data_IF_887437586017
#
_entry.id   IF_887437586017
#
_cell.length_a   1.000
_cell.length_b   1.000
_cell.length_c   1.000
_cell.angle_alpha   90.00
_cell.angle_beta   90.00
_cell.angle_gamma   90.00
#
_symmetry.space_group_name_H-M   'P 1'
#
loop_
_entity.id
_entity.type
_entity.pdbx_description
1 polymer ?
#
# COMPACT_ATOMS: atom_id res chain seq x y z
N UNK A 1 4.74 -4.44 7.68
CA UNK A 1 4.10 -3.05 7.60
C UNK A 1 4.25 -2.25 8.58
N UNK A 2 4.59 -0.62 7.51
CA UNK A 2 5.16 0.35 8.72
C UNK A 2 3.57 1.10 9.60
N UNK A 3 2.39 1.19 8.38
CA UNK A 3 1.29 1.95 9.28
C UNK A 3 -0.14 0.72 8.81
N UNK A 4 -1.08 1.09 9.69
CA UNK A 4 -2.36 0.07 9.43
C UNK A 4 -3.45 1.58 9.08
N UNK A 5 -3.75 1.39 8.28
CA UNK A 5 -5.11 2.45 8.31
C UNK A 5 -5.89 1.59 8.42
N UNK A 6 -6.94 2.36 9.18
CA UNK A 6 -8.54 2.05 9.76
C UNK A 6 -9.32 2.68 9.03
N UNK A 7 -10.18 2.43 8.27
CA UNK A 7 -11.19 3.30 7.41
C UNK A 7 -12.84 2.72 7.86
N UNK A 8 -13.37 4.01 8.42
CA UNK A 8 -14.77 3.71 8.19
C UNK A 8 -15.45 3.48 7.40
N UNK A 9 -17.18 2.86 8.03
CA UNK A 9 -17.60 2.85 6.76
C UNK A 9 -18.54 3.78 6.00
N UNK A 10 -18.13 5.47 6.65
CA UNK A 10 -18.46 6.79 5.95
C UNK A 10 -17.87 7.10 5.27
N UNK A 11 -16.65 6.40 4.80
CA UNK A 11 -15.91 7.22 3.70
C UNK A 11 -16.34 7.39 2.41
N UNK A 12 -15.95 8.28 1.57
CA UNK A 12 -16.69 8.62 0.44
C UNK A 12 -16.29 7.59 -1.07
N UNK A 13 -17.23 7.75 -2.14
CA UNK A 13 -16.67 6.79 -3.28
C UNK A 13 -16.99 7.76 -4.44
N UNK A 14 -16.55 7.37 -5.50
CA UNK A 14 -17.01 8.14 -6.53
C UNK A 14 -17.72 7.01 -7.28
N UNK A 15 -17.65 5.85 -7.34
CA UNK A 15 -18.97 4.67 -7.87
C UNK A 15 -19.06 3.38 -7.17
N UNK A 16 -19.74 2.64 -6.36
CA UNK A 16 -19.83 2.03 -5.37
C UNK A 16 -21.56 1.36 -5.48
N UNK A 17 -22.08 0.14 -5.18
CA UNK A 17 -23.17 -0.34 -5.04
C UNK A 17 -23.64 0.24 -3.83
N UNK A 18 -25.26 1.14 -4.54
CA UNK A 18 -25.98 1.27 -3.06
C UNK A 18 -26.10 0.64 -1.51
N UNK A 19 -26.11 -0.78 -2.05
CA UNK A 19 -25.91 -1.57 -0.90
C UNK A 19 -25.11 -1.34 -0.02
N UNK A 20 -23.30 -1.50 -0.93
CA UNK A 20 -22.43 -1.55 0.10
C UNK A 20 -21.89 0.01 0.66
N UNK A 21 -22.25 0.79 0.09
CA UNK A 21 -22.52 2.15 0.73
C UNK A 21 -23.47 2.02 2.13
N UNK A 22 -24.63 1.06 2.23
CA UNK A 22 -25.19 1.41 3.27
C UNK A 22 -25.43 0.40 4.43
N UNK A 23 -24.76 -0.88 3.60
CA UNK A 23 -24.83 -2.26 4.84
C UNK A 23 -23.68 -2.83 4.76
N UNK A 24 -22.67 -2.35 4.15
CA UNK A 24 -21.18 -3.01 4.62
C UNK A 24 -19.99 -2.32 4.92
N UNK A 25 -19.14 -2.49 6.02
CA UNK A 25 -17.76 -1.59 6.76
C UNK A 25 -18.85 -1.28 8.18
N UNK A 26 -18.06 -0.78 9.35
CA UNK A 26 -18.60 -0.52 10.74
C UNK A 26 -17.74 1.06 11.04
N UNK A 27 -18.55 1.60 12.19
CA UNK A 27 -17.62 2.81 12.24
C UNK A 27 -16.24 2.82 13.07
N UNK A 28 -15.39 3.71 12.33
CA UNK A 28 -14.01 3.68 12.67
C UNK A 28 -13.36 3.99 14.08
N UNK A 29 -14.54 4.36 15.15
CA UNK A 29 -14.47 4.07 16.47
C UNK A 29 -14.30 2.79 17.18
N UNK A 30 -14.85 1.83 16.41
CA UNK A 30 -14.77 0.81 16.68
C UNK A 30 -13.05 -0.45 16.72
N UNK A 31 -13.02 -0.28 15.05
CA UNK A 31 -11.77 -0.91 14.36
C UNK A 31 -10.40 -0.19 14.55
N UNK A 32 -10.39 0.90 15.45
CA UNK A 32 -9.53 1.63 15.69
C UNK A 32 -9.31 1.32 17.10
N UNK A 33 -9.92 1.07 17.83
CA UNK A 33 -10.41 1.13 19.44
C UNK A 33 -9.62 -0.36 19.47
N UNK A 34 -10.38 -1.23 18.80
CA UNK A 34 -9.49 -2.92 18.95
C UNK A 34 -8.57 -3.12 18.27
N UNK A 35 -8.04 -2.72 17.15
CA UNK A 35 -6.42 -2.30 16.25
C UNK A 35 -5.77 -1.92 17.63
N UNK A 36 -5.84 -0.66 18.22
CA UNK A 36 -4.74 -0.36 19.40
C UNK A 36 -4.87 -0.95 20.37
N UNK A 37 -6.05 -1.52 21.12
CA UNK A 37 -6.22 -2.49 22.07
C UNK A 37 -5.39 -3.64 22.17
N UNK A 38 -5.83 -4.14 20.54
CA UNK A 38 -4.69 -5.49 20.34
C UNK A 38 -3.35 -5.72 20.14
N UNK A 39 -3.58 -4.76 19.17
CA UNK A 39 -1.90 -4.36 19.44
C UNK A 39 -0.89 -3.81 20.61
N UNK A 40 -1.19 -3.32 21.55
CA UNK A 40 -0.93 -2.92 22.94
C UNK A 40 -0.84 -4.20 23.24
N UNK A 41 -1.99 -5.13 23.24
CA UNK A 41 -2.12 -6.64 24.68
C UNK A 41 -0.90 -7.52 24.13
N UNK A 42 -0.32 -7.96 22.44
CA UNK A 42 0.22 -8.59 21.93
C UNK A 42 2.01 -7.84 21.84
N UNK A 43 1.87 -6.51 22.46
CA UNK A 43 3.55 -6.05 22.73
C UNK A 43 4.01 -5.47 21.46
N UNK A 44 2.50 -5.30 20.04
CA UNK A 44 3.15 -4.67 18.48
C UNK A 44 3.24 -3.57 18.74
N UNK A 45 2.09 -2.38 19.55
CA UNK A 45 2.04 -1.25 19.13
C UNK A 45 2.84 -0.21 18.70
N UNK A 46 3.88 -0.52 18.98
CA UNK A 46 5.73 0.47 18.89
C UNK A 46 5.81 0.23 17.74
N UNK A 47 5.22 -0.86 16.84
CA UNK A 47 6.19 -1.10 15.48
C UNK A 47 5.46 -0.34 14.76
N UNK A 48 4.25 -0.04 14.78
CA UNK A 48 3.15 0.34 13.09
C UNK A 48 2.15 1.90 14.15
N UNK A 49 2.50 2.82 12.89
CA UNK A 49 1.59 3.30 13.10
C UNK A 49 0.27 3.51 12.43
N UNK A 50 -0.40 3.81 13.64
CA UNK A 50 -2.23 3.82 13.23
C UNK A 50 -2.59 4.52 12.66
N UNK A 51 -3.47 4.54 11.33
CA UNK A 51 -4.06 5.80 10.45
C UNK A 51 -5.67 5.35 10.93
N UNK A 52 -6.39 6.54 10.82
CA UNK A 52 -7.45 6.66 10.67
C UNK A 52 -8.19 7.42 9.45
N UNK A 53 -9.32 7.14 8.73
CA UNK A 53 -10.46 7.60 7.89
C UNK A 53 -11.56 7.48 8.16
N UNK A 54 -12.45 8.37 7.74
CA UNK A 54 -13.81 8.11 7.69
C UNK A 54 -14.71 9.57 8.32
N UNK A 55 -14.86 10.51 7.13
CA UNK A 55 -15.55 11.94 6.84
C UNK A 55 -14.99 12.17 8.73
N UNK A 56 -13.60 12.29 8.96
CA UNK A 56 -13.49 13.47 9.52
C UNK A 56 -13.00 15.06 8.55
N UNK A 57 -13.60 15.68 9.76
CA UNK A 57 -14.30 17.17 9.68
C UNK A 57 -13.77 18.18 10.20
N UNK A 58 -13.79 17.55 11.43
CA UNK A 58 -13.74 18.52 12.79
C UNK A 58 -12.18 18.17 13.27
N UNK A 59 -11.28 19.64 14.01
CA UNK A 59 -10.12 18.85 15.26
C UNK A 59 -10.83 18.39 15.97
N UNK A 60 -12.12 18.17 16.68
CA UNK A 60 -12.64 17.37 17.52
C UNK A 60 -12.60 15.64 17.21
N UNK A 61 -12.86 15.59 15.81
CA UNK A 61 -12.91 14.33 15.17
C UNK A 61 -11.48 13.50 15.72
N UNK A 62 -10.24 14.41 15.41
CA UNK A 62 -9.07 14.16 15.22
C UNK A 62 -8.62 13.85 16.66
N UNK A 63 -9.20 14.30 17.64
CA UNK A 63 -9.05 14.68 19.33
C UNK A 63 -9.53 13.45 19.19
N UNK A 64 -10.82 12.63 19.41
CA UNK A 64 -11.44 11.17 19.79
C UNK A 64 -10.50 10.37 18.99
N UNK A 65 -10.04 10.30 17.64
CA UNK A 65 -9.47 9.62 17.03
C UNK A 65 -7.81 9.04 17.42
N UNK A 66 -7.30 10.24 18.35
CA UNK A 66 -5.97 10.46 18.89
C UNK A 66 -6.38 9.60 19.91
N UNK A 67 -7.38 10.23 21.15
CA UNK A 67 -7.76 9.25 22.15
C UNK A 67 -7.90 7.79 22.25
N UNK A 68 -8.59 7.12 20.68
CA UNK A 68 -8.83 5.81 20.73
C UNK A 68 -7.81 5.25 20.26
N UNK A 69 -6.43 5.68 19.52
CA UNK A 69 -5.06 5.18 19.52
C UNK A 69 -5.03 5.66 18.01
N UNK A 70 -5.27 6.75 16.93
CA UNK A 70 -4.64 6.85 15.88
C UNK A 70 -3.79 7.87 16.14
N UNK A 71 -2.59 7.78 15.11
CA UNK A 71 -1.45 8.87 14.70
C UNK A 71 -1.53 9.65 13.46
N UNK A 72 -2.53 9.04 12.69
CA UNK A 72 -2.27 9.69 11.35
C UNK A 72 -3.72 9.65 11.14
N UNK A 73 -4.59 10.77 10.29
CA UNK A 73 -5.70 11.10 9.83
C UNK A 73 -5.78 11.46 8.29
N UNK A 74 -6.53 10.82 8.36
CA UNK A 74 -6.70 10.90 6.12
C UNK A 74 -7.87 11.51 6.22
N UNK A 75 -7.75 12.31 4.89
CA UNK A 75 -9.07 13.27 4.64
C UNK A 75 -9.25 13.21 2.95
N UNK A 76 -10.55 12.89 2.36
CA UNK A 76 -10.76 12.84 1.80
C UNK A 76 -11.98 13.73 1.11
N UNK A 77 -13.42 13.38 1.39
CA UNK A 77 -14.60 14.78 1.55
C UNK A 77 -14.20 16.13 1.80
N UNK A 78 -13.80 16.27 2.91
CA UNK A 78 -13.71 17.71 3.54
C UNK A 78 -12.90 18.60 2.23
N UNK A 79 -11.47 18.20 1.96
CA UNK A 79 -10.65 18.42 0.88
C UNK A 79 -11.95 18.67 -0.27
N UNK A 80 -11.81 18.02 -1.33
CA UNK A 80 -13.35 18.01 -1.83
C UNK A 80 -14.28 19.03 -2.17
N UNK A 81 -14.71 19.13 -0.75
CA UNK A 81 -15.82 20.13 -0.16
C UNK A 81 -15.01 21.40 -0.33
N UNK A 82 -13.99 21.63 0.17
CA UNK A 82 -13.29 23.56 0.00
C UNK A 82 -12.85 23.57 -1.76
N UNK A 83 -12.34 22.42 -2.10
CA UNK A 83 -12.03 22.70 -3.65
C UNK A 83 -13.37 22.89 -4.39
N UNK A 84 -14.53 22.65 -3.74
CA UNK A 84 -15.53 23.09 -4.72
C UNK A 84 -16.78 21.97 -4.61
N UNK A 85 -16.51 20.95 -4.16
CA UNK A 85 -17.73 19.66 -4.31
C UNK A 85 -18.66 20.48 -3.87
N UNK A 86 -19.97 20.25 -4.48
CA UNK A 86 -21.16 20.92 -3.92
C UNK A 86 -22.03 19.54 -3.62
N UNK A 87 -21.43 18.66 -3.30
CA UNK A 87 -22.36 17.26 -2.57
C UNK A 87 -23.31 16.48 -3.71
N UNK A 88 -23.22 17.07 -4.54
CA UNK A 88 -24.75 16.77 -5.68
C UNK A 88 -24.88 14.96 -6.09
N UNK A 89 -23.62 14.09 -5.64
CA UNK A 89 -23.71 12.81 -5.08
C UNK A 89 -23.41 12.24 -7.10
N UNK A 90 -23.41 12.72 -8.20
CA UNK A 90 -23.64 12.43 -9.32
C UNK A 90 -22.00 12.01 -10.13
N UNK A 91 -20.80 11.61 -9.07
CA UNK A 91 -19.45 11.48 -9.46
C UNK A 91 -19.73 10.27 -10.43
N UNK A 92 -20.39 9.26 -10.88
CA UNK A 92 -20.54 7.94 -11.35
C UNK A 92 -20.93 8.31 -12.76
N UNK A 93 -21.66 9.36 -12.86
CA UNK A 93 -22.17 9.99 -14.40
C UNK A 93 -20.98 10.32 -14.94
N UNK A 94 -19.89 10.92 -14.47
CA UNK A 94 -19.07 11.72 -15.44
C UNK A 94 -19.96 13.62 -15.60
N UNK A 95 -20.92 13.80 -14.73
CA UNK A 95 -21.75 14.82 -15.38
C UNK A 95 -21.67 15.99 -13.88
N UNK A 96 -20.02 15.48 -12.93
CA UNK A 96 -19.69 16.68 -11.95
C UNK A 96 -19.69 18.30 -12.20
N UNK A 97 -20.70 18.84 -11.96
CA UNK A 97 -21.16 20.55 -12.09
C UNK A 97 -19.97 21.18 -12.02
N UNK A 98 -19.14 21.28 -10.79
CA UNK A 98 -18.00 21.79 -10.40
C UNK A 98 -16.51 21.41 -10.95
N UNK A 99 -16.59 20.65 -11.89
CA UNK A 99 -15.39 19.94 -12.66
C UNK A 99 -14.20 19.15 -11.64
N UNK A 100 -14.88 18.88 -10.40
CA UNK A 100 -13.83 17.58 -9.33
C UNK A 100 -14.49 16.57 -10.02
N UNK A 101 -15.15 15.64 -10.23
CA UNK A 101 -15.42 14.52 -10.23
C UNK A 101 -15.71 14.32 -11.96
N UNK A 102 -15.23 14.45 -12.61
CA UNK A 102 -15.43 14.52 -14.35
C UNK A 102 -14.21 14.47 -15.57
N UNK A 103 -14.06 14.01 -16.22
CA UNK A 103 -13.14 13.84 -17.25
C UNK A 103 -13.42 14.31 -18.49
N UNK A 104 -14.76 14.62 -18.44
CA UNK A 104 -15.45 15.72 -19.33
C UNK A 104 -14.52 17.17 -19.93
N UNK A 105 -14.08 16.92 -20.76
CA UNK A 105 -13.11 18.65 -20.97
C UNK A 105 -14.15 20.03 -20.62
N UNK A 106 -15.17 19.94 -21.38
CA UNK A 106 -16.00 21.51 -21.00
C UNK A 106 -16.24 21.55 -19.28
N UNK A 107 -16.69 20.12 -18.78
CA UNK A 107 -17.38 20.62 -17.29
C UNK A 107 -15.91 20.75 -16.80
N UNK A 108 -14.42 19.87 -16.87
CA UNK A 108 -13.35 20.23 -15.75
C UNK A 108 -13.00 21.84 -15.97
N UNK A 109 -13.23 22.33 -17.01
CA UNK A 109 -13.31 23.97 -17.65
C UNK A 109 -14.04 24.80 -15.72
N UNK A 110 -14.78 24.24 -15.51
CA UNK A 110 -15.60 24.95 -14.32
C UNK A 110 -14.48 24.34 -12.71
N UNK A 111 -13.84 24.30 -12.45
CA UNK A 111 -12.91 23.49 -11.28
C UNK A 111 -12.29 24.96 -11.22
N UNK A 112 -12.35 25.42 -10.06
CA UNK A 112 -12.37 26.96 -9.97
C UNK A 112 -11.08 26.47 -7.86
N UNK A 113 -11.24 24.95 -8.20
CA UNK A 113 -10.54 24.70 -6.27
C UNK A 113 -8.94 25.26 -6.50
N UNK A 114 -8.78 26.17 -5.35
CA UNK A 114 -7.41 26.69 -4.89
C UNK A 114 -6.74 25.72 -3.69
N UNK A 115 -5.27 25.40 -4.25
CA UNK A 115 -4.30 24.38 -3.32
C UNK A 115 -4.43 25.33 -1.75
N UNK A 116 -4.56 26.54 -1.87
CA UNK A 116 -4.53 27.18 -0.38
C UNK A 116 -5.51 27.29 0.37
N UNK A 117 -6.71 26.77 -0.48
CA UNK A 117 -7.97 26.84 0.39
C UNK A 117 -7.65 25.57 1.72
N UNK A 118 -7.10 24.50 0.80
CA UNK A 118 -6.99 23.33 1.35
C UNK A 118 -5.57 23.31 2.45
N UNK A 119 -4.58 24.15 1.93
CA UNK A 119 -3.77 24.71 3.19
C UNK A 119 -4.09 25.39 4.68
N UNK A 120 -4.97 26.45 4.09
CA UNK A 120 -6.21 26.85 5.26
C UNK A 120 -7.18 26.16 6.51
N UNK A 121 -7.74 25.16 5.21
CA UNK A 121 -8.71 24.53 6.25
C UNK A 121 -7.38 23.43 7.36
N UNK A 122 -6.42 22.70 6.73
CA UNK A 122 -5.54 21.91 7.77
C UNK A 122 -5.25 22.86 8.80
N UNK A 123 -4.65 23.98 8.58
CA UNK A 123 -4.36 24.99 9.65
C UNK A 123 -5.39 24.92 10.46
N UNK A 124 -7.01 25.14 10.01
CA UNK A 124 -7.75 25.10 10.88
C UNK A 124 -8.05 23.81 11.96
N UNK A 125 -8.40 22.97 11.10
CA UNK A 125 -8.38 21.40 12.19
C UNK A 125 -7.17 21.23 12.78
N UNK A 126 -5.71 21.63 12.64
CA UNK A 126 -5.08 21.73 13.68
C UNK A 126 -5.00 22.51 14.61
N UNK A 127 -5.35 23.94 13.97
CA UNK A 127 -5.46 24.78 15.03
C UNK A 127 -6.75 24.26 16.25
N UNK A 128 -7.88 23.73 16.31
CA UNK A 128 -8.92 23.37 17.05
C UNK A 128 -8.13 22.17 17.66
N UNK A 129 -7.39 20.81 17.06
CA UNK A 129 -6.89 20.45 17.85
C UNK A 129 -6.22 20.94 18.80
N UNK A 130 -4.80 21.35 18.71
CA UNK A 130 -4.22 21.85 19.81
C UNK A 130 -5.03 22.88 20.75
N UNK A 131 -5.92 23.51 20.61
CA UNK A 131 -7.18 24.30 21.68
C UNK A 131 -7.79 22.75 22.40
N UNK A 132 -8.10 21.75 21.85
CA UNK A 132 -8.84 20.70 22.11
C UNK A 132 -7.39 19.91 23.41
N UNK A 133 -6.15 19.80 22.75
CA UNK A 133 -5.30 19.15 23.46
C UNK A 133 -4.75 19.85 24.16
N UNK A 134 -4.74 21.51 24.50
CA UNK A 134 -4.23 22.15 25.68
C UNK A 134 -5.61 21.94 27.07
N UNK A 135 -6.88 21.94 26.59
CA UNK A 135 -8.05 21.88 27.30
C UNK A 135 -7.61 20.57 28.07
N UNK A 136 -7.29 19.33 27.62
CA UNK A 136 -7.23 18.11 28.26
C UNK A 136 -5.80 18.03 29.04
N UNK A 137 -4.85 18.85 28.47
CA UNK A 137 -3.44 18.72 29.39
C UNK A 137 -2.44 18.27 28.41
N UNK A 138 -2.67 17.86 27.07
CA UNK A 138 -1.61 17.21 26.42
C UNK A 138 -0.53 18.48 25.07
N UNK A 139 0.51 18.14 26.00
CA UNK A 139 1.49 18.96 25.18
C UNK A 139 1.75 18.45 23.45
N UNK A 140 2.34 16.91 23.10
CA UNK A 140 2.00 16.31 21.85
C UNK A 140 1.14 15.47 21.19
N UNK A 141 1.06 14.80 20.72
CA UNK A 141 0.49 13.77 19.87
C UNK A 141 0.34 12.81 20.84
N UNK A 142 1.39 12.40 20.78
CA UNK A 142 2.46 11.26 21.03
C UNK A 142 1.68 10.96 22.60
N UNK A 143 1.75 11.91 23.72
CA UNK A 143 0.89 11.65 25.20
C UNK A 143 -0.64 11.86 25.32
N UNK A 144 -1.21 12.08 24.08
CA UNK A 144 -2.72 11.77 23.89
C UNK A 144 -3.37 10.49 23.38
N UNK A 145 -2.47 9.98 22.53
CA UNK A 145 -2.39 8.27 21.66
C UNK A 145 -2.78 7.31 22.67
N UNK A 146 -4.47 6.76 22.81
CA UNK A 146 -4.63 6.13 23.54
C UNK A 146 -5.21 6.26 24.87
N UNK A 147 -5.25 7.54 25.04
CA UNK A 147 -6.24 8.21 26.56
C UNK A 147 -7.56 7.90 26.26
N UNK A 148 -7.86 6.81 26.03
CA UNK A 148 -9.22 7.11 26.27
C UNK A 148 -10.12 7.34 27.74
N UNK A 149 -9.11 7.18 28.78
CA UNK A 149 -9.26 7.87 29.83
C UNK A 149 -10.10 9.18 30.04
N UNK A 150 -9.74 9.79 28.65
CA UNK A 150 -10.10 11.17 28.89
C UNK A 150 -11.50 11.51 27.89
N UNK A 151 -12.10 10.49 27.24
CA UNK A 151 -13.46 9.93 26.44
C UNK A 151 -14.52 9.74 27.89
N UNK A 152 -15.71 10.09 27.80
CA UNK A 152 -16.80 9.65 28.50
C UNK A 152 -18.28 9.63 27.76
N UNK A 153 -19.06 8.75 27.98
CA UNK A 153 -20.51 8.81 26.97
C UNK A 153 -21.41 10.32 27.77
N UNK A 154 -21.77 10.83 26.51
CA UNK A 154 -22.45 12.03 27.20
C UNK A 154 -23.96 11.64 27.37
N UNK A 155 -23.85 11.30 28.88
CA UNK A 155 -25.35 10.97 29.80
C UNK A 155 -26.71 11.95 29.30
N UNK A 156 -26.22 13.34 28.96
CA UNK A 156 -27.36 14.37 28.83
C UNK A 156 -27.98 13.95 27.58
N UNK A 157 -28.03 12.93 26.38
CA UNK A 157 -28.26 12.48 25.57
C UNK A 157 -29.89 12.03 26.09
N UNK A 158 -30.67 12.21 26.74
CA UNK A 158 -31.93 11.55 27.25
C UNK A 158 -32.78 11.64 25.54
N UNK A 159 -32.22 10.44 24.42
CA UNK A 159 -33.42 9.28 23.72
C UNK A 159 -33.27 8.09 23.47
N UNK A 160 -34.77 7.98 23.34
CA UNK A 160 -35.22 6.62 24.04
C UNK A 160 -33.96 5.59 22.88
N UNK A 161 -33.60 5.39 21.52
CA UNK A 161 -33.04 4.78 20.89
C UNK A 161 -31.10 5.03 21.59
N UNK A 162 -30.74 5.45 22.28
CA UNK A 162 -29.48 5.87 23.00
C UNK A 162 -29.47 4.62 24.56
N UNK A 163 -31.14 4.05 24.54
CA UNK A 163 -31.07 3.56 25.76
C UNK A 163 -30.37 2.11 25.43
N UNK A 164 -29.62 1.47 26.50
CA UNK A 164 -28.58 0.09 26.19
C UNK A 164 -27.47 0.76 25.07
N UNK A 165 -27.00 1.60 25.41
CA UNK A 165 -25.45 1.73 24.43
C UNK A 165 -24.71 1.88 25.43
N UNK A 166 -23.38 0.62 24.89
CA UNK A 166 -22.39 0.94 26.10
C UNK A 166 -20.83 1.52 25.72
N UNK A 167 -20.32 1.44 25.84
CA UNK A 167 -19.04 1.98 25.10
C UNK A 167 -17.73 1.86 25.58
N UNK A 168 -17.88 1.00 26.90
CA UNK A 168 -17.06 0.55 27.73
C UNK A 168 -16.12 -0.27 27.29
N UNK A 169 -16.28 -1.31 25.93
CA UNK A 169 -15.02 -1.50 25.27
C UNK A 169 -14.25 -0.99 24.05
N UNK A 170 -15.42 0.35 23.98
CA UNK A 170 -14.41 0.99 23.08
C UNK A 170 -13.35 1.65 23.49
N UNK A 171 -13.52 1.99 24.93
CA UNK A 171 -13.06 2.90 26.24
C UNK A 171 -11.85 1.89 26.96
N UNK A 172 -12.14 1.01 26.65
CA UNK A 172 -11.06 0.20 27.67
C UNK A 172 -9.39 0.58 27.30
N UNK A 173 -8.81 0.34 28.44
CA UNK A 173 -7.44 0.91 28.33
C UNK A 173 -6.51 -0.79 28.65
N UNK A 174 -5.91 -1.48 27.68
CA UNK A 174 -5.50 -2.70 27.68
C UNK A 174 -4.09 -2.02 29.14
N UNK A 175 -3.47 -3.47 29.55
CA UNK A 175 -2.25 -3.01 30.07
C UNK A 175 -1.62 -3.18 29.10
N UNK A 176 -0.28 -2.28 29.54
CA UNK A 176 0.93 -2.13 28.77
C UNK A 176 1.86 -3.25 29.13
N UNK A 177 2.56 -3.88 28.13
CA UNK A 177 3.29 -4.98 28.93
C UNK A 177 4.85 -4.06 29.26
N UNK A 178 5.72 -4.62 29.47
CA UNK A 178 6.98 -4.41 29.46
C UNK A 178 7.94 -4.34 28.44
N UNK A 179 7.94 -2.75 28.59
CA UNK A 179 8.94 -2.89 27.04
C UNK A 179 8.00 -1.88 26.07
N UNK A 180 6.52 -2.36 26.17
CA UNK A 180 5.67 -1.52 25.48
C UNK A 180 5.01 -0.24 25.45
N UNK A 181 4.73 0.20 24.58
CA UNK A 181 4.09 1.42 24.75
C UNK A 181 2.20 1.78 23.60
N UNK A 182 2.26 2.72 23.91
CA UNK A 182 0.84 3.19 22.94
C UNK A 182 0.99 3.67 21.47
N UNK A 183 1.89 4.15 21.08
CA UNK A 183 2.44 5.08 19.72
C UNK A 183 3.82 4.49 19.43
N UNK A 184 3.80 4.18 18.40
CA UNK A 184 4.96 4.06 17.33
C UNK A 184 6.23 4.88 18.02
N UNK A 185 7.00 4.10 18.52
CA UNK A 185 8.81 4.53 18.63
C UNK A 185 9.53 3.60 18.06
N UNK A 186 9.64 2.64 17.72
CA UNK A 186 10.57 1.65 16.83
C UNK A 186 10.55 1.32 15.23
N UNK A 187 11.34 1.52 14.10
CA UNK A 187 11.09 1.47 13.06
C UNK A 187 11.20 0.13 12.64
N UNK A 188 10.82 -0.28 11.56
CA UNK A 188 10.45 -1.84 11.25
C UNK A 188 12.01 -1.92 10.49
N UNK A 189 12.43 -3.38 10.73
CA UNK A 189 13.13 -3.99 10.20
C UNK A 189 13.30 -5.33 8.93
N UNK A 190 12.20 -4.75 7.83
CA UNK A 190 12.27 -5.27 6.67
C UNK A 190 13.00 -6.24 6.07
N UNK A 191 14.02 -6.64 7.03
CA UNK A 191 14.79 -7.73 6.63
C UNK A 191 15.33 -7.84 4.84
N UNK A 192 15.85 -5.65 4.58
CA UNK A 192 16.06 -6.15 2.88
C UNK A 192 17.17 -6.37 2.46
N UNK A 193 18.58 -5.95 3.40
CA UNK A 193 19.58 -5.93 3.67
C UNK A 193 19.92 -7.78 3.53
N UNK A 194 19.28 -8.71 3.58
CA UNK A 194 19.37 -10.07 3.95
C UNK A 194 18.97 -10.73 2.26
N UNK A 195 18.36 -9.79 1.42
CA UNK A 195 17.73 -10.21 0.14
C UNK A 195 19.06 -10.68 -0.63
N UNK A 196 19.00 -11.57 -1.62
CA UNK A 196 19.79 -11.76 -2.91
C UNK A 196 20.73 -11.22 -3.40
N UNK A 197 19.58 -9.80 -4.05
CA UNK A 197 19.92 -8.57 -4.48
C UNK A 197 20.95 -8.06 -4.15
N UNK A 198 20.78 -7.11 -2.28
CA UNK A 198 21.63 -6.40 -1.99
C UNK A 198 22.98 -7.60 -1.45
N UNK A 199 22.53 -8.71 -0.83
CA UNK A 199 24.09 -9.41 -0.55
C UNK A 199 24.87 -9.86 -1.66
N UNK A 200 24.60 -9.92 -3.00
CA UNK A 200 25.15 -10.22 -4.07
C UNK A 200 25.20 -9.53 -5.30
N UNK A 201 24.09 -9.30 -6.11
CA UNK A 201 23.97 -9.11 -7.27
C UNK A 201 23.83 -7.35 -7.40
N UNK A 202 23.52 -6.66 -6.42
CA UNK A 202 23.74 -4.86 -7.21
C UNK A 202 24.95 -4.26 -7.37
N UNK A 203 25.77 -5.26 -6.30
CA UNK A 203 27.48 -4.93 -6.64
C UNK A 203 27.89 -4.95 -7.78
N UNK A 204 27.58 -6.19 -8.36
CA UNK A 204 28.00 -6.82 -9.25
C UNK A 204 27.40 -5.79 -10.59
N UNK A 205 26.21 -5.26 -10.73
CA UNK A 205 25.56 -4.65 -11.84
C UNK A 205 25.86 -2.99 -12.07
N UNK A 206 27.17 -2.86 -10.81
CA UNK A 206 27.03 -1.47 -10.46
C UNK A 206 28.16 -0.61 -12.01
N UNK A 207 28.67 -1.18 -12.80
CA UNK A 207 28.92 -1.03 -14.37
C UNK A 207 28.02 -0.71 -14.92
N UNK A 208 26.77 -1.55 -15.03
CA UNK A 208 26.00 -1.24 -15.93
C UNK A 208 24.79 0.01 -15.23
N UNK A 209 25.15 0.26 -13.68
CA UNK A 209 23.91 1.33 -13.37
C UNK A 209 24.75 2.69 -13.15
N UNK A 210 25.83 2.62 -13.40
CA UNK A 210 27.32 3.97 -13.74
C UNK A 210 27.16 4.15 -15.07
N UNK A 211 27.53 3.68 -15.98
CA UNK A 211 27.91 3.54 -17.03
C UNK A 211 26.84 3.40 -18.44
N UNK A 212 25.88 2.38 -18.19
CA UNK A 212 25.37 1.46 -18.72
C UNK A 212 25.55 0.84 -19.48
N UNK A 213 27.15 0.20 -19.07
CA UNK A 213 28.00 -1.65 -19.32
C UNK A 213 27.35 -2.47 -19.53
N UNK A 214 27.53 -3.65 -20.47
CA UNK A 214 26.56 -4.73 -20.47
C UNK A 214 27.01 -5.70 -19.13
N UNK A 215 27.04 -6.15 -18.05
CA UNK A 215 26.98 -6.74 -17.51
C UNK A 215 26.08 -8.33 -17.30
N UNK A 216 26.96 -9.34 -17.59
CA UNK A 216 26.07 -10.57 -17.35
C UNK A 216 26.44 -11.74 -16.23
N UNK A 217 25.46 -11.83 -15.13
CA UNK A 217 25.67 -12.49 -13.84
C UNK A 217 24.85 -14.01 -13.81
N UNK A 218 25.84 -14.71 -13.64
CA UNK A 218 25.81 -16.43 -13.60
C UNK A 218 25.53 -16.71 -11.62
N UNK A 219 24.40 -17.18 -11.36
CA UNK A 219 24.38 -17.33 -10.12
C UNK A 219 23.27 -18.64 -9.82
N UNK A 220 23.32 -19.09 -8.15
CA UNK A 220 22.29 -20.15 -8.26
C UNK A 220 21.12 -19.27 -7.46
N UNK A 221 20.08 -19.90 -7.30
CA UNK A 221 18.54 -19.72 -6.30
C UNK A 221 17.97 -20.84 -5.98
N UNK A 222 17.52 -20.28 -5.05
CA UNK A 222 16.37 -21.27 -4.23
C UNK A 222 15.00 -20.70 -4.14
N UNK A 223 14.09 -21.38 -3.61
CA UNK A 223 12.77 -21.01 -3.23
C UNK A 223 12.88 -19.54 -2.23
N UNK A 224 13.67 -19.26 -1.05
CA UNK A 224 13.84 -18.46 0.24
C UNK A 224 14.02 -17.36 -0.76
N UNK A 225 14.77 -17.62 -1.90
CA UNK A 225 15.19 -16.09 -2.84
C UNK A 225 13.97 -15.88 -3.54
N UNK A 226 13.61 -14.94 -2.81
CA UNK A 226 12.31 -14.05 -3.32
C UNK A 226 12.83 -12.20 -3.79
N UNK A 227 11.49 -12.06 -4.83
CA UNK A 227 11.78 -10.70 -5.52
C UNK A 227 12.82 -10.73 -6.19
N UNK A 228 13.97 -11.34 -6.69
CA UNK A 228 14.79 -11.58 -7.26
C UNK A 228 15.13 -10.62 -8.54
N UNK A 229 16.41 -9.50 -8.46
CA UNK A 229 15.76 -8.64 -9.21
C UNK A 229 15.36 -7.52 -8.80
N UNK A 230 13.97 -6.87 -8.47
CA UNK A 230 13.67 -6.28 -8.00
C UNK A 230 14.20 -5.02 -7.35
N UNK A 231 15.29 -5.24 -6.47
CA UNK A 231 16.18 -3.70 -5.96
C UNK A 231 16.91 -3.45 -7.38
N UNK A 232 16.98 -4.38 -8.10
CA UNK A 232 18.47 -4.17 -8.96
C UNK A 232 16.96 -3.52 -9.86
N UNK A 233 16.11 -3.57 -10.69
CA UNK A 233 14.54 -2.63 -10.92
C UNK A 233 14.43 -1.19 -10.67
N UNK A 234 14.84 -1.16 -9.10
CA UNK A 234 14.50 -0.11 -8.47
C UNK A 234 15.51 0.65 -9.14
N UNK A 235 16.92 0.65 -8.34
CA UNK A 235 18.03 0.98 -8.94
C UNK A 235 18.27 1.94 -9.97
N UNK A 236 18.16 1.02 -11.70
CA UNK A 236 17.92 1.29 -13.04
C UNK A 236 16.81 2.50 -13.20
N UNK A 237 15.33 2.05 -12.72
CA UNK A 237 14.72 3.44 -12.93
C UNK A 237 15.12 4.46 -11.83
N UNK A 238 15.56 4.31 -10.69
CA UNK A 238 15.96 5.44 -10.25
C UNK A 238 16.77 6.50 -10.86
N UNK A 239 17.91 5.73 -11.76
CA UNK A 239 19.08 6.62 -12.62
C UNK A 239 18.28 6.87 -14.16
N UNK A 240 17.40 6.03 -14.72
CA UNK A 240 17.55 6.00 -16.23
C UNK A 240 15.66 6.08 -16.48
N UNK A 241 14.98 6.13 -14.75
CA UNK A 241 13.34 6.75 -15.13
C UNK A 241 12.84 5.62 -16.02
N UNK A 242 11.80 6.09 -17.24
CA UNK A 242 10.82 5.23 -17.84
C UNK A 242 11.96 5.04 -18.98
N UNK A 243 12.68 5.19 -19.23
CA UNK A 243 13.52 4.96 -20.34
C UNK A 243 14.13 4.12 -20.21
N UNK A 244 14.66 3.51 -19.16
CA UNK A 244 15.67 2.17 -18.47
C UNK A 244 16.86 2.58 -19.16
N UNK A 245 17.21 0.65 -19.34
CA UNK A 245 18.71 0.78 -19.90
C UNK A 245 18.89 0.21 -21.32
N UNK A 246 19.57 0.51 -22.28
CA UNK A 246 19.24 -0.71 -23.75
C UNK A 246 19.10 -1.76 -23.51
N UNK A 247 18.45 -2.33 -24.60
CA UNK A 247 18.53 -3.84 -24.28
C UNK A 247 19.28 -4.81 -23.69
N UNK A 248 19.15 -5.84 -22.97
CA UNK A 248 20.16 -6.90 -22.41
C UNK A 248 21.13 -6.11 -21.94
N UNK A 249 21.30 -4.73 -21.07
CA UNK A 249 22.49 -4.22 -20.75
C UNK A 249 22.38 -4.96 -19.27
N UNK A 250 21.69 -5.04 -18.34
CA UNK A 250 21.55 -6.49 -17.46
C UNK A 250 21.11 -7.79 -17.77
N UNK A 251 22.37 -8.44 -17.37
CA UNK A 251 21.76 -10.16 -18.03
C UNK A 251 21.94 -11.03 -16.26
N UNK A 252 20.84 -11.65 -16.02
CA UNK A 252 21.04 -12.79 -14.78
C UNK A 252 20.26 -14.15 -15.52
N UNK A 253 21.53 -14.18 -15.26
CA UNK A 253 21.05 -16.39 -15.82
C UNK A 253 21.36 -16.77 -14.59
N UNK A 254 20.04 -17.67 -14.09
CA UNK A 254 19.94 -18.26 -12.64
C UNK A 254 19.98 -19.78 -12.88
N UNK A 255 20.12 -20.54 -11.83
CA UNK A 255 19.61 -21.56 -12.19
C UNK A 255 19.46 -22.18 -10.45
N UNK A 256 18.24 -22.92 -10.66
CA UNK A 256 17.71 -23.95 -9.21
C UNK A 256 15.62 -22.96 -9.31
N UNK A 257 15.09 -22.80 -8.35
CA UNK A 257 13.78 -22.69 -8.14
C UNK A 257 14.04 -21.02 -7.37
N UNK A 258 13.02 -21.14 -7.96
CA UNK A 258 12.76 -19.69 -7.54
C UNK A 258 11.61 -19.08 -6.63
N UNK A 259 11.72 -18.52 -5.88
CA UNK A 259 10.88 -17.74 -4.40
C UNK A 259 9.94 -16.98 -5.46
N UNK A 260 8.97 -16.47 -4.71
CA UNK A 260 7.85 -15.94 -4.86
C UNK A 260 8.22 -14.72 -5.73
N UNK A 261 7.71 -13.98 -6.23
CA UNK A 261 8.11 -12.70 -7.52
C UNK A 261 9.07 -12.71 -8.14
N UNK A 262 9.43 -13.13 -8.62
CA UNK A 262 10.77 -13.39 -9.39
C UNK A 262 10.57 -12.40 -10.42
N UNK A 263 11.61 -11.59 -10.70
CA UNK A 263 11.59 -10.46 -11.48
C UNK A 263 9.91 -9.28 -11.55
N UNK A 264 9.85 -9.01 -10.68
CA UNK A 264 8.84 -8.27 -10.44
C UNK A 264 9.48 -6.54 -10.41
N UNK A 265 8.44 -6.07 -11.17
CA UNK A 265 8.38 -4.49 -11.75
C UNK A 265 9.94 -4.62 -12.56
N UNK A 266 10.59 -5.39 -13.06
CA UNK A 266 11.76 -4.61 -13.86
C UNK A 266 11.71 -4.09 -15.32
N UNK A 267 12.08 -3.38 -14.79
CA UNK A 267 11.89 -2.10 -16.23
C UNK A 267 13.24 -2.86 -17.57
N UNK A 268 12.85 -2.10 -18.67
CA UNK A 268 14.12 -2.70 -19.84
C UNK A 268 15.32 -2.33 -19.80
N UNK A 269 16.40 -3.22 -20.02
CA UNK A 269 17.32 -3.40 -19.95
C UNK A 269 17.83 -4.52 -19.37
N UNK A 270 17.14 -4.99 -18.84
CA UNK A 270 17.40 -6.17 -17.68
C UNK A 270 16.67 -7.24 -17.84
N UNK A 271 17.28 -8.57 -18.43
CA UNK A 271 17.09 -9.72 -18.94
C UNK A 271 17.06 -10.78 -17.80
N UNK A 272 16.05 -11.53 -17.28
CA UNK A 272 16.47 -12.50 -16.68
C UNK A 272 16.34 -14.07 -16.64
N UNK A 273 16.74 -14.81 -16.90
CA UNK A 273 16.90 -16.18 -17.66
C UNK A 273 17.13 -16.98 -16.71
N UNK A 274 16.18 -18.33 -16.43
CA UNK A 274 16.16 -19.10 -14.78
C UNK A 274 16.30 -20.47 -15.57
N UNK A 275 17.08 -21.02 -15.55
CA UNK A 275 17.16 -22.46 -15.86
C UNK A 275 16.27 -23.32 -14.47
N UNK A 276 15.42 -23.88 -14.43
CA UNK A 276 14.30 -23.97 -13.50
C UNK A 276 12.97 -24.03 -13.22
N UNK A 277 12.83 -23.73 -11.99
CA UNK A 277 11.06 -23.29 -11.87
C UNK A 277 11.16 -22.33 -10.96
N UNK A 278 9.66 -21.47 -11.33
CA UNK A 278 9.74 -20.59 -10.13
C UNK A 278 8.08 -20.29 -9.74
N UNK A 279 7.88 -19.97 -8.48
CA UNK A 279 6.68 -20.43 -7.94
C UNK A 279 5.78 -18.95 -8.33
N UNK A 280 4.99 -18.60 -7.58
CA UNK A 280 3.94 -17.83 -8.08
C UNK A 280 4.55 -16.30 -8.29
N UNK A 281 3.76 -15.46 -9.04
CA UNK A 281 3.95 -14.12 -9.41
C UNK A 281 5.40 -13.68 -10.01
N UNK A 282 5.50 -14.69 -10.66
CA UNK A 282 6.81 -14.34 -12.09
C UNK A 282 6.51 -13.46 -12.69
N UNK A 283 7.55 -12.43 -12.72
CA UNK A 283 7.20 -11.30 -13.50
C UNK A 283 6.06 -10.37 -13.42
N UNK A 284 5.78 -10.07 -12.10
CA UNK A 284 4.33 -9.18 -11.42
C UNK A 284 4.84 -7.94 -11.81
N UNK A 285 3.86 -7.50 -12.52
CA UNK A 285 3.75 -5.72 -12.86
C UNK A 285 5.03 -5.99 -13.70
N UNK A 286 5.87 -6.57 -14.51
CA UNK A 286 6.83 -6.44 -15.66
C UNK A 286 6.29 -5.02 -16.10
N UNK A 287 7.76 -4.15 -16.19
CA UNK A 287 7.75 -2.88 -17.05
C UNK A 287 8.42 -2.97 -17.89
N UNK A 288 8.99 -3.56 -18.92
CA UNK A 288 9.71 -3.46 -20.08
C UNK A 288 10.76 -4.45 -20.05
N UNK A 289 11.16 -5.16 -18.66
CA UNK A 289 12.26 -6.03 -18.77
C UNK A 289 11.96 -7.64 -19.73
N UNK A 290 12.96 -8.20 -19.75
CA UNK A 290 12.85 -9.39 -20.33
C UNK A 290 12.54 -11.13 -19.65
N UNK A 291 12.18 -11.65 -19.29
CA UNK A 291 11.86 -12.84 -18.59
C UNK A 291 11.77 -13.91 -19.54
N UNK A 292 12.69 -15.23 -18.82
CA UNK A 292 13.02 -16.22 -19.78
C UNK A 292 13.27 -17.28 -19.04
N UNK A 293 12.38 -18.44 -19.04
CA UNK A 293 12.26 -19.47 -17.62
C UNK A 293 12.49 -20.99 -18.77
N UNK A 294 12.81 -21.64 -18.30
CA UNK A 294 13.23 -23.23 -19.56
C UNK A 294 13.76 -24.41 -18.21
N UNK A 295 13.23 -25.55 -18.31
CA UNK A 295 13.94 -27.02 -17.48
C UNK A 295 15.10 -26.82 -17.49
N UNK A 296 15.81 -27.41 -16.80
CA UNK A 296 17.28 -27.94 -16.67
C UNK A 296 17.64 -28.56 -17.85
N UNK A 297 18.34 -28.42 -18.46
CA UNK A 297 19.63 -29.27 -19.87
C UNK A 297 19.04 -30.83 -19.69
N UNK A 298 19.40 -31.26 -18.49
CA UNK A 298 19.01 -32.30 -18.22
C UNK A 298 17.92 -33.12 -17.63
N UNK A 299 16.85 -32.43 -17.88
CA UNK A 299 15.25 -32.63 -17.62
C UNK A 299 14.88 -33.34 -19.18
N UNK A 300 14.61 -34.50 -18.74
CA UNK A 300 13.92 -35.86 -19.21
C UNK A 300 12.11 -36.24 -19.23
N UNK A 301 11.63 -34.90 -18.83
CA UNK A 301 10.24 -35.06 -19.13
C UNK A 301 9.39 -33.68 -20.15
N UNK A 302 8.85 -33.72 -20.88
CA UNK A 302 8.10 -33.36 -21.62
C UNK A 302 7.76 -32.18 -20.94
N UNK A 303 8.42 -30.58 -21.32
CA UNK A 303 8.14 -29.35 -20.66
C UNK A 303 6.80 -29.05 -20.52
N UNK A 304 6.13 -28.86 -21.81
CA UNK A 304 4.64 -28.41 -21.80
C UNK A 304 3.42 -29.46 -21.09
N UNK A 305 3.75 -30.37 -20.61
CA UNK A 305 3.10 -31.01 -20.19
C UNK A 305 3.19 -30.46 -18.32
N UNK A 306 4.18 -30.31 -18.16
CA UNK A 306 4.64 -29.63 -16.50
C UNK A 306 4.70 -28.29 -16.16
N UNK A 307 4.13 -28.13 -15.04
CA UNK A 307 4.43 -26.97 -14.32
C UNK A 307 5.71 -26.18 -14.18
N UNK A 308 5.90 -25.20 -14.40
CA UNK A 308 7.24 -24.54 -14.09
C UNK A 308 7.04 -23.05 -13.85
N UNK A 309 6.45 -22.31 -13.89
CA UNK A 309 6.01 -21.36 -12.81
C UNK A 309 4.40 -21.31 -12.61
N UNK A 310 4.30 -20.51 -11.31
CA UNK A 310 3.25 -20.77 -10.46
C UNK A 310 2.00 -19.83 -10.76
N UNK A 311 1.42 -19.28 -9.85
CA UNK A 311 -0.34 -18.29 -9.86
C UNK A 311 0.43 -17.31 -10.26
N UNK A 312 -0.96 -16.60 -10.96
CA UNK A 312 -0.80 -15.14 -10.77
C UNK A 312 0.70 -14.59 -11.48
N UNK A 313 1.24 -15.44 -12.39
CA UNK A 313 2.05 -14.98 -13.56
C UNK A 313 1.76 -13.51 -14.26
N UNK A 314 2.71 -12.81 -14.32
CA UNK A 314 2.89 -11.17 -15.49
C UNK A 314 1.36 -10.58 -14.35
N UNK A 315 0.53 -10.57 -13.19
CA UNK A 315 0.06 -9.75 -12.88
C UNK A 315 0.37 -8.09 -12.94
N UNK A 316 -0.79 -7.52 -13.44
CA UNK A 316 -0.88 -6.43 -13.40
C UNK A 316 0.79 -5.72 -14.14
N UNK A 317 1.24 -6.64 -15.52
CA UNK A 317 2.29 -6.07 -15.91
C UNK A 317 1.90 -5.23 -17.00
N UNK A 318 3.00 -4.19 -17.65
CA UNK A 318 2.47 -2.86 -18.26
C UNK A 318 3.26 -2.95 -19.87
N UNK A 319 4.75 -4.02 -19.58
CA UNK A 319 5.48 -3.97 -20.99
C UNK A 319 6.11 -4.51 -20.80
N UNK A 320 7.18 -5.54 -21.94
CA UNK A 320 7.96 -6.36 -21.97
C UNK A 320 7.70 -7.81 -22.65
N UNK A 321 8.76 -8.78 -22.39
CA UNK A 321 8.39 -9.99 -22.91
C UNK A 321 8.87 -10.74 -21.75
N UNK A 322 7.91 -12.35 -22.18
CA UNK A 322 7.97 -13.58 -21.25
C UNK A 322 8.29 -14.82 -21.98
N UNK A 323 8.75 -15.25 -21.70
CA UNK A 323 9.12 -16.66 -22.63
C UNK A 323 9.33 -17.89 -21.62
N UNK A 324 8.46 -18.59 -21.73
CA UNK A 324 8.20 -19.85 -20.66
C UNK A 324 8.03 -21.09 -21.16
N UNK A 325 9.10 -22.20 -21.09
CA UNK A 325 9.35 -23.51 -21.78
C UNK A 325 8.32 -24.35 -20.99
N UNK A 326 7.00 -23.98 -20.53
CA UNK A 326 6.66 -24.87 -20.02
C UNK A 326 4.70 -24.74 -19.25
N UNK A 327 4.35 -25.53 -18.29
CA UNK A 327 2.68 -24.37 -18.11
C UNK A 327 3.11 -23.77 -16.84
N UNK A 328 1.98 -23.03 -16.80
CA UNK A 328 1.70 -22.15 -15.85
C UNK A 328 0.26 -22.43 -14.98
N UNK A 329 0.85 -22.07 -13.50
CA UNK A 329 -0.39 -22.02 -12.93
C UNK A 329 -1.67 -20.95 -13.18
N UNK A 330 -2.76 -21.27 -12.37
CA UNK A 330 -3.62 -20.57 -11.97
C UNK A 330 -3.45 -18.92 -12.58
N UNK A 331 -4.81 -18.17 -13.10
CA UNK A 331 -4.23 -16.75 -13.29
C UNK A 331 -3.60 -16.38 -14.17
N UNK A 332 -2.77 -16.77 -14.85
CA UNK A 332 -1.82 -16.21 -15.39
C UNK A 332 -2.43 -14.96 -16.34
N UNK A 333 -1.11 -14.03 -16.44
CA UNK A 333 -1.73 -12.63 -17.27
C UNK A 333 -2.74 -11.78 -16.48
N UNK A 334 -3.41 -12.29 -15.32
CA UNK A 334 -4.31 -11.51 -14.80
C UNK A 334 -4.06 -9.87 -14.56
N UNK A 335 -4.94 -9.58 -15.53
CA UNK A 335 -4.60 -7.99 -15.78
C UNK A 335 -3.39 -7.58 -16.31
N UNK A 336 -3.12 -7.91 -17.18
CA UNK A 336 -1.82 -7.77 -18.13
C UNK A 336 -2.20 -7.05 -19.52
N UNK A 337 -1.51 -5.65 -19.13
CA UNK A 337 -1.91 -4.60 -19.71
C UNK A 337 -0.44 -4.16 -20.68
N UNK A 338 0.04 -5.07 -21.30
CA UNK A 338 1.10 -4.47 -22.38
C UNK A 338 2.63 -5.49 -22.70
N UNK A 339 2.31 -6.25 -21.58
CA UNK A 339 3.19 -7.35 -22.31
C UNK A 339 3.39 -8.68 -23.11
N UNK A 340 4.10 -9.10 -23.89
CA UNK A 340 4.08 -10.25 -24.80
C UNK A 340 4.34 -11.10 -24.11
N UNK A 341 3.23 -12.34 -24.01
CA UNK A 341 4.48 -13.92 -22.98
C UNK A 341 3.81 -15.00 -24.12
N UNK A 342 4.98 -15.69 -24.39
CA UNK A 342 4.53 -17.43 -25.20
C UNK A 342 5.04 -18.46 -23.81
#
# INVERSE_FOLDING_TARGET
ADVILISGYDGGTGASPRTSIRHAGLPWELGLAETHQTLVLNNLRTRVKVETDGKLLTGKDLAVATLLGAEEYGFATAPLVILGCVMMRVCHLDTCPVGVATQNPELRKRFTGDPGHIVNFMKFIAQELREIMAELGFRTIDEMVGRSDKLEMNKAIDHWKTKGLDFSSILYQPEVPEGGGLYCQIEQNHNIEKSKDITELLDLCQPALDKAEKVVINTTIKNVNRVVGTIIGNEVTKRYGEAGLPEDTITLNLKGSSGQSLGAFIPQGITIKLEGDANDYFGKGLSGGKMVIYPPKEATFVPEDNIIVGNVALYGATQGEAYIRGAAGERFCVRNSGVTAV
#
